data_IF_332423331283
#
_entry.id   IF_332423331283
#
_cell.length_a   1.000
_cell.length_b   1.000
_cell.length_c   1.000
_cell.angle_alpha   90.00
_cell.angle_beta   90.00
_cell.angle_gamma   90.00
#
_symmetry.space_group_name_H-M   'P 1'
#
loop_
_entity.id
_entity.type
_entity.pdbx_description
1 polymer ?
#
# COMPACT_ATOMS: atom_id res chain seq x y z
N UNK A 1 7.96 2.89 -35.55
CA UNK A 1 7.01 2.49 -34.11
C UNK A 1 5.96 3.14 -35.02
N UNK A 2 4.64 2.96 -34.58
CA UNK A 2 3.28 3.16 -35.08
C UNK A 2 3.43 4.61 -34.57
N UNK A 3 3.25 5.68 -35.38
CA UNK A 3 2.80 7.12 -35.80
C UNK A 3 2.21 7.42 -34.58
N UNK A 4 2.89 8.39 -32.97
CA UNK A 4 1.69 8.63 -32.09
C UNK A 4 0.55 9.76 -32.76
N UNK A 5 -0.68 9.17 -32.85
CA UNK A 5 -1.64 9.96 -33.74
C UNK A 5 -2.80 10.58 -32.59
N UNK A 6 -3.66 11.01 -32.95
CA UNK A 6 -5.34 10.99 -31.82
C UNK A 6 -5.69 10.07 -31.27
N UNK A 7 -5.75 8.64 -31.69
CA UNK A 7 -5.78 7.78 -30.20
C UNK A 7 -5.52 7.66 -29.61
N UNK A 8 -3.88 7.87 -29.59
CA UNK A 8 -3.17 8.11 -28.31
C UNK A 8 -3.08 8.88 -27.92
N UNK A 9 -3.73 10.21 -28.39
CA UNK A 9 -3.81 11.41 -27.77
C UNK A 9 -5.33 11.37 -26.83
N UNK A 10 -6.44 10.98 -27.46
CA UNK A 10 -7.40 10.38 -26.90
C UNK A 10 -7.41 9.43 -25.22
N UNK A 11 -6.20 8.39 -25.96
CA UNK A 11 -5.75 7.26 -24.41
C UNK A 11 -5.28 8.33 -23.20
N UNK A 12 -4.70 9.06 -24.11
CA UNK A 12 -3.82 9.94 -22.57
C UNK A 12 -4.93 10.78 -22.03
N UNK A 13 -5.65 11.76 -22.43
CA UNK A 13 -6.59 12.10 -22.37
C UNK A 13 -6.82 11.56 -21.05
N UNK A 14 -7.67 10.03 -21.26
CA UNK A 14 -8.10 9.62 -20.36
C UNK A 14 -7.53 9.20 -19.32
N UNK A 15 -6.39 8.95 -19.20
CA UNK A 15 -5.50 9.32 -18.03
C UNK A 15 -5.21 10.53 -17.52
N UNK A 16 -5.45 11.48 -18.37
CA UNK A 16 -5.57 12.95 -17.24
C UNK A 16 -7.00 13.15 -16.73
N UNK A 17 -7.78 12.80 -17.27
CA UNK A 17 -9.67 12.70 -16.71
C UNK A 17 -9.48 11.80 -15.98
N UNK A 18 -8.38 10.48 -15.38
CA UNK A 18 -9.60 9.60 -13.95
C UNK A 18 -7.64 9.41 -13.64
N UNK A 19 -7.77 9.77 -12.56
CA UNK A 19 -6.71 9.44 -11.23
C UNK A 19 -5.83 8.46 -11.65
N UNK A 20 -6.93 7.35 -11.95
CA UNK A 20 -5.89 5.87 -11.88
C UNK A 20 -7.12 5.22 -12.63
N UNK A 21 -6.46 3.79 -13.15
CA UNK A 21 -7.30 2.96 -13.72
C UNK A 21 -6.84 1.59 -14.08
N UNK A 22 -7.14 0.37 -14.44
CA UNK A 22 -7.00 -1.08 -14.24
C UNK A 22 -7.03 -1.16 -15.54
N UNK A 23 -6.56 -2.61 -16.41
CA UNK A 23 -6.35 -2.65 -17.41
C UNK A 23 -8.10 -2.65 -18.44
N UNK A 24 -8.84 -3.34 -17.19
CA UNK A 24 -10.18 -3.54 -17.65
C UNK A 24 -10.93 -2.49 -17.66
N UNK A 25 -10.28 -1.71 -16.74
CA UNK A 25 -11.46 0.10 -17.05
C UNK A 25 -10.80 0.32 -18.02
N UNK A 26 -9.54 0.61 -18.72
CA UNK A 26 -9.73 1.08 -20.43
C UNK A 26 -9.64 0.21 -21.21
N UNK A 27 -10.27 -0.86 -21.62
CA UNK A 27 -10.86 -1.69 -22.26
C UNK A 27 -11.86 -1.26 -22.77
N UNK A 28 -12.83 -0.43 -21.96
CA UNK A 28 -14.19 -0.18 -22.61
C UNK A 28 -13.53 1.60 -23.58
N UNK A 29 -12.34 2.03 -22.89
CA UNK A 29 -11.58 3.39 -23.57
C UNK A 29 -11.52 3.23 -25.00
N UNK A 30 -10.61 2.12 -24.32
CA UNK A 30 -9.72 1.23 -26.20
C UNK A 30 -10.63 1.29 -27.02
N UNK A 31 -11.45 0.72 -26.66
CA UNK A 31 -12.78 0.26 -27.78
C UNK A 31 -13.53 1.06 -28.34
N UNK A 32 -13.89 2.29 -27.50
CA UNK A 32 -14.23 3.47 -28.01
C UNK A 32 -13.33 4.08 -29.25
N UNK A 33 -11.71 4.40 -28.27
CA UNK A 33 -11.21 5.25 -28.95
C UNK A 33 -10.97 4.53 -30.63
N UNK A 34 -10.78 3.02 -30.52
CA UNK A 34 -10.81 2.77 -31.98
C UNK A 34 -11.66 2.09 -32.92
N UNK A 35 -13.03 2.21 -32.06
CA UNK A 35 -13.91 2.05 -33.04
C UNK A 35 -14.23 3.05 -33.77
N UNK A 36 -13.72 4.37 -33.22
CA UNK A 36 -13.81 5.82 -34.40
C UNK A 36 -12.64 6.01 -34.59
N UNK A 37 -11.71 4.88 -34.62
CA UNK A 37 -10.41 5.59 -35.82
C UNK A 37 -10.00 4.47 -36.99
N UNK A 38 -10.48 2.84 -36.61
CA UNK A 38 -10.55 2.43 -37.28
C UNK A 38 -12.02 1.87 -38.07
N UNK A 39 -13.14 2.92 -37.77
CA UNK A 39 -14.51 2.86 -38.56
C UNK A 39 -15.48 1.62 -38.88
N UNK A 40 -14.68 0.66 -37.58
CA UNK A 40 -15.44 -0.62 -37.56
C UNK A 40 -15.92 -0.44 -35.88
N UNK A 41 -16.62 -1.28 -35.27
CA UNK A 41 -17.56 -1.77 -33.87
C UNK A 41 -16.27 -2.60 -33.94
N UNK A 42 -15.62 -1.95 -32.42
CA UNK A 42 -14.66 -2.75 -31.76
C UNK A 42 -15.06 -3.03 -30.13
N UNK A 43 -14.86 -4.62 -29.84
CA UNK A 43 -15.56 -4.49 -28.69
C UNK A 43 -14.96 -4.57 -27.38
N UNK A 44 -15.14 -4.18 -26.17
CA UNK A 44 -13.73 -3.99 -25.28
C UNK A 44 -13.15 -5.73 -24.83
N UNK A 45 -13.60 -6.62 -25.14
CA UNK A 45 -13.12 -7.95 -24.90
C UNK A 45 -12.39 -8.27 -26.10
N UNK A 46 -12.22 -7.58 -27.24
CA UNK A 46 -11.10 -7.67 -28.68
C UNK A 46 -9.69 -7.17 -28.19
N UNK A 47 -10.23 -6.01 -26.66
CA UNK A 47 -8.53 -5.16 -26.53
C UNK A 47 -7.59 -6.08 -25.79
N UNK A 48 -6.50 -6.15 -26.29
CA UNK A 48 -5.07 -7.38 -26.05
C UNK A 48 -4.61 -6.50 -24.81
N UNK A 49 -3.86 -7.06 -23.92
CA UNK A 49 -2.98 -7.04 -22.75
C UNK A 49 -1.80 -5.95 -23.76
N UNK A 50 -1.43 -6.91 -25.02
CA UNK A 50 -0.60 -6.43 -25.74
C UNK A 50 -0.27 -5.10 -26.29
N UNK A 51 -2.29 -4.97 -27.14
CA UNK A 51 -2.18 -3.29 -27.86
C UNK A 51 -2.55 -2.32 -26.34
N UNK A 52 -2.84 -2.63 -25.37
CA UNK A 52 -2.57 -1.78 -23.79
C UNK A 52 -1.30 -1.63 -23.69
N UNK A 53 -0.24 -2.26 -23.87
CA UNK A 53 0.60 -1.84 -23.42
C UNK A 53 1.15 -1.19 -25.09
N UNK A 54 1.12 -1.33 -25.82
CA UNK A 54 1.94 -0.28 -27.28
C UNK A 54 1.16 0.83 -26.73
N UNK A 55 -0.37 0.96 -26.60
CA UNK A 55 -0.67 2.61 -25.92
C UNK A 55 -0.04 3.04 -25.05
N UNK A 56 0.42 2.26 -23.93
CA UNK A 56 1.00 2.84 -22.66
C UNK A 56 2.30 3.25 -22.89
N UNK A 57 3.23 2.70 -23.83
CA UNK A 57 4.32 2.73 -24.83
C UNK A 57 4.63 3.92 -25.27
N UNK A 58 3.57 4.22 -26.28
CA UNK A 58 3.80 5.06 -27.00
C UNK A 58 3.07 6.75 -26.25
N UNK A 59 2.65 6.37 -25.30
CA UNK A 59 2.29 7.72 -24.60
C UNK A 59 3.30 7.64 -23.55
N UNK A 60 3.83 6.96 -22.75
CA UNK A 60 5.12 7.44 -22.27
C UNK A 60 6.09 8.30 -23.11
N UNK A 61 6.43 7.49 -24.52
CA UNK A 61 7.21 8.37 -25.07
C UNK A 61 6.94 9.62 -25.36
N UNK A 62 5.92 9.86 -25.63
CA UNK A 62 5.09 11.34 -25.94
C UNK A 62 5.19 12.24 -24.68
N UNK A 63 5.10 11.34 -23.42
CA UNK A 63 4.92 12.39 -22.37
C UNK A 63 6.09 12.77 -21.44
N UNK A 64 7.46 12.21 -21.91
CA UNK A 64 8.69 12.07 -21.18
C UNK A 64 9.43 13.60 -21.06
N UNK A 65 9.14 13.91 -22.32
CA UNK A 65 9.87 15.74 -22.09
C UNK A 65 9.13 16.68 -21.04
N UNK A 66 7.68 16.42 -20.83
CA UNK A 66 7.43 17.12 -19.80
C UNK A 66 7.20 16.16 -18.03
N UNK A 67 8.32 15.49 -17.91
CA UNK A 67 8.66 14.80 -16.86
C UNK A 67 7.25 13.98 -16.59
N UNK A 68 6.95 13.36 -17.13
CA UNK A 68 5.18 12.58 -17.10
C UNK A 68 5.40 11.20 -17.39
N UNK A 69 5.28 10.31 -16.70
CA UNK A 69 5.70 8.81 -17.26
C UNK A 69 4.17 7.95 -16.44
N UNK A 70 3.57 7.30 -17.41
CA UNK A 70 2.46 6.06 -16.66
C UNK A 70 3.36 4.95 -16.13
N UNK A 71 3.31 4.86 -15.01
CA UNK A 71 3.50 4.19 -13.87
C UNK A 71 3.03 2.76 -13.53
N UNK A 72 2.61 1.60 -12.93
CA UNK A 72 1.69 0.56 -12.70
C UNK A 72 2.46 0.08 -11.10
N UNK A 73 1.77 -0.26 -10.24
CA UNK A 73 1.73 -0.97 -9.01
C UNK A 73 0.49 -1.83 -8.63
N UNK A 74 0.64 -3.12 -8.50
CA UNK A 74 0.35 -4.15 -7.74
C UNK A 74 -0.38 -3.55 -6.74
N UNK A 75 -1.60 -3.70 -5.70
CA UNK A 75 -2.27 -3.14 -4.53
C UNK A 75 -1.63 -4.09 -3.60
N UNK A 76 -0.99 -3.59 -2.50
CA UNK A 76 0.10 -4.08 -1.68
C UNK A 76 -0.94 -4.91 -0.37
N UNK A 77 -2.41 -4.31 -0.32
CA UNK A 77 -3.55 -4.99 0.52
C UNK A 77 -4.23 -5.66 -0.15
N UNK A 78 -4.36 -7.00 0.13
CA UNK A 78 -6.12 -7.19 -0.72
C UNK A 78 -6.86 -7.07 0.24
N UNK A 79 -7.32 -6.17 -0.49
CA UNK A 79 -9.09 -6.44 0.29
C UNK A 79 -9.42 -7.36 0.72
N UNK A 80 -10.27 -7.92 1.66
CA UNK A 80 -10.74 -8.72 2.26
C UNK A 80 -11.27 -9.21 0.83
N UNK A 81 -10.62 -10.82 0.53
CA UNK A 81 -11.94 -11.54 0.37
C UNK A 81 -12.94 -11.75 1.48
N UNK A 82 -14.42 -11.31 0.79
CA UNK A 82 -15.44 -11.89 1.16
C UNK A 82 -14.85 -13.37 1.25
N UNK A 83 -15.39 -13.88 2.26
CA UNK A 83 -15.30 -15.84 2.07
C UNK A 83 -15.38 -16.42 1.29
N UNK A 84 -16.54 -15.60 0.57
CA UNK A 84 -17.34 -16.52 -0.57
C UNK A 84 -16.73 -15.89 -2.23
N UNK A 85 -15.66 -14.66 -1.90
CA UNK A 85 -15.39 -14.38 -3.19
C UNK A 85 -14.11 -15.08 -4.14
N UNK A 86 -14.30 -15.66 -4.96
CA UNK A 86 -13.23 -16.37 -6.03
C UNK A 86 -12.05 -15.74 -5.77
N UNK A 87 -10.48 -16.46 -5.50
CA UNK A 87 -9.57 -16.17 -5.36
C UNK A 87 -8.77 -15.87 -6.69
N UNK A 88 -9.19 -14.36 -6.92
CA UNK A 88 -9.08 -13.07 -7.46
C UNK A 88 -7.84 -12.53 -7.96
N UNK A 89 -6.77 -12.65 -8.49
CA UNK A 89 -5.60 -11.88 -8.21
C UNK A 89 -5.75 -10.73 -8.70
N UNK A 90 -4.55 -9.75 -7.30
CA UNK A 90 -4.93 -8.45 -7.69
C UNK A 90 -4.36 -7.34 -8.96
N UNK A 91 -5.66 -6.80 -9.08
CA UNK A 91 -5.30 -6.01 -10.47
C UNK A 91 -4.74 -4.65 -10.92
N UNK A 92 -3.49 -4.91 -11.66
CA UNK A 92 -2.80 -3.96 -11.67
C UNK A 92 -3.22 -2.59 -12.33
N UNK A 93 -2.87 -1.23 -11.12
CA UNK A 93 -3.31 -0.55 -11.48
C UNK A 93 -2.41 0.47 -11.83
N UNK A 94 -3.12 1.35 -12.92
CA UNK A 94 -1.84 2.46 -13.48
C UNK A 94 -2.46 3.86 -13.26
N UNK A 95 -1.22 4.86 -12.73
CA UNK A 95 -1.89 5.90 -13.21
C UNK A 95 -0.49 7.21 -13.49
N UNK A 96 -0.85 8.09 -14.32
CA UNK A 96 0.05 9.10 -14.66
C UNK A 96 0.59 10.20 -13.72
N UNK A 97 2.32 9.45 -13.79
CA UNK A 97 3.03 10.39 -12.27
C UNK A 97 3.85 11.32 -12.94
N UNK A 98 4.46 11.99 -12.21
CA UNK A 98 5.23 13.27 -12.01
C UNK A 98 6.50 13.13 -11.56
N UNK A 99 7.42 12.80 -12.73
CA UNK A 99 8.74 12.18 -12.52
C UNK A 99 10.11 12.97 -10.99
N UNK A 100 9.33 14.58 -11.43
CA UNK A 100 10.01 15.51 -11.06
C UNK A 100 9.41 16.67 -10.10
N UNK A 101 8.42 16.52 -10.28
CA UNK A 101 8.06 17.39 -8.87
C UNK A 101 7.29 16.84 -7.99
N UNK A 102 7.16 17.69 -6.70
CA UNK A 102 7.24 17.01 -5.16
C UNK A 102 5.54 16.98 -5.66
N UNK A 103 4.64 16.18 -5.62
CA UNK A 103 3.27 15.61 -5.03
C UNK A 103 2.40 16.45 -4.32
N UNK A 104 3.08 16.61 -3.15
CA UNK A 104 2.17 17.63 -2.42
C UNK A 104 2.24 19.02 -2.90
N UNK A 105 2.82 19.38 -3.71
CA UNK A 105 3.11 20.89 -4.57
C UNK A 105 1.92 21.08 -5.91
N UNK A 106 1.58 19.84 -6.07
CA UNK A 106 0.26 18.88 -6.94
C UNK A 106 -1.18 19.39 -5.99
N UNK A 107 -0.92 19.16 -4.65
CA UNK A 107 -2.29 18.55 -3.80
C UNK A 107 -2.20 19.91 -3.23
N UNK A 108 -1.10 21.01 -3.04
CA UNK A 108 -1.44 22.46 -2.30
C UNK A 108 -1.86 23.41 -3.75
N UNK A 109 -2.48 22.90 -5.23
CA UNK A 109 -3.25 23.43 -6.05
C UNK A 109 -4.95 23.34 -5.29
N UNK A 110 -4.80 21.79 -4.48
CA UNK A 110 -6.82 21.72 -4.33
C UNK A 110 -6.89 22.02 -3.05
N UNK A 111 -5.49 21.51 -2.15
CA UNK A 111 -6.27 22.12 -0.29
C UNK A 111 -5.79 23.02 -0.52
N UNK A 112 -6.25 23.46 0.99
CA UNK A 112 -5.68 24.82 1.90
C UNK A 112 -3.96 24.83 2.35
N UNK A 113 -3.87 25.15 2.92
CA UNK A 113 -1.96 25.33 3.76
C UNK A 113 -2.12 24.53 4.63
N UNK A 114 -3.45 24.53 5.79
CA UNK A 114 -3.55 24.12 7.17
C UNK A 114 -4.06 22.33 6.59
N UNK A 115 -4.99 22.14 5.43
CA UNK A 115 -5.01 20.74 4.91
C UNK A 115 -3.60 19.98 4.49
N UNK A 116 -2.76 20.76 3.78
CA UNK A 116 -1.76 19.94 3.34
C UNK A 116 -1.13 19.60 4.76
N UNK A 117 -1.02 20.81 5.51
CA UNK A 117 -0.17 20.03 6.96
C UNK A 117 -0.86 19.34 7.42
N UNK A 118 -1.78 19.41 7.64
CA UNK A 118 -2.91 18.11 8.24
C UNK A 118 -2.21 16.59 7.19
N UNK A 119 -2.23 16.79 6.29
CA UNK A 119 -1.92 15.47 5.80
C UNK A 119 -0.12 15.40 5.91
N UNK A 120 0.13 16.07 5.75
CA UNK A 120 1.80 16.01 6.14
C UNK A 120 1.88 15.37 7.96
N UNK A 121 1.36 15.80 8.75
CA UNK A 121 1.56 15.38 9.74
C UNK A 121 0.52 13.52 9.97
N UNK A 122 -0.47 13.32 9.13
CA UNK A 122 -0.50 12.13 9.12
C UNK A 122 0.53 11.87 8.34
N UNK A 123 1.18 11.77 7.43
CA UNK A 123 1.95 10.99 6.67
C UNK A 123 3.37 10.88 8.21
N UNK A 124 3.53 11.94 8.72
CA UNK A 124 4.51 11.46 9.25
C UNK A 124 3.91 10.54 10.26
N UNK A 125 2.99 10.46 11.18
CA UNK A 125 2.28 9.88 11.85
C UNK A 125 2.79 8.03 11.22
N UNK A 126 2.35 7.81 9.95
CA UNK A 126 2.43 6.71 9.25
C UNK A 126 3.89 6.34 9.26
N UNK A 127 4.59 7.29 8.32
CA UNK A 127 5.78 6.49 7.94
C UNK A 127 7.08 6.90 9.06
N UNK A 128 6.75 8.03 10.21
CA UNK A 128 8.30 8.35 11.55
C UNK A 128 7.49 7.15 12.91
N UNK A 129 5.88 7.73 13.02
CA UNK A 129 5.43 7.12 14.23
C UNK A 129 5.33 5.40 14.23
N UNK A 130 4.59 5.23 13.12
CA UNK A 130 4.35 3.96 12.91
C UNK A 130 5.00 3.01 12.19
N UNK A 131 6.32 3.80 11.60
CA UNK A 131 7.07 3.24 11.18
C UNK A 131 8.77 3.38 11.85
N UNK A 132 8.92 2.63 12.87
CA UNK A 132 10.33 2.47 13.35
C UNK A 132 11.05 1.26 13.41
N UNK A 133 11.64 1.16 14.39
CA UNK A 133 12.89 -0.42 14.45
C UNK A 133 12.12 -1.07 14.83
N UNK A 134 11.31 -1.38 15.71
CA UNK A 134 10.26 -2.49 16.53
C UNK A 134 8.85 -2.32 15.24
N UNK A 135 8.07 -1.51 14.52
CA UNK A 135 6.91 -1.32 14.48
C UNK A 135 6.98 -1.34 12.68
N UNK A 136 6.89 -1.82 11.64
CA UNK A 136 7.35 -1.44 10.38
C UNK A 136 5.51 -1.11 9.66
N UNK A 137 4.31 -0.83 10.50
CA UNK A 137 3.12 -0.55 10.72
C UNK A 137 2.61 0.55 8.96
N UNK A 138 2.97 1.58 9.02
CA UNK A 138 2.77 2.47 7.83
C UNK A 138 1.35 2.65 7.80
N UNK A 139 0.37 2.36 8.64
CA UNK A 139 -0.87 2.93 8.76
C UNK A 139 -1.47 3.35 9.57
N UNK A 140 -2.35 3.89 9.79
CA UNK A 140 -2.84 5.03 10.97
C UNK A 140 -4.70 4.53 11.09
N UNK A 141 -5.43 4.13 12.17
CA UNK A 141 -6.65 4.43 12.70
C UNK A 141 -7.57 5.78 11.99
N UNK A 142 -8.65 5.17 11.75
CA UNK A 142 -9.12 6.65 11.00
C UNK A 142 -9.48 7.57 12.82
N UNK A 143 -9.29 6.91 13.82
CA UNK A 143 -9.52 8.11 15.22
C UNK A 143 -8.05 8.13 15.22
N UNK A 144 -6.48 8.00 14.84
CA UNK A 144 -5.42 8.11 15.22
C UNK A 144 -5.30 9.32 14.07
N UNK A 145 -5.97 9.32 13.00
CA UNK A 145 -5.97 10.16 11.74
C UNK A 145 -6.24 11.68 12.30
N UNK A 146 -7.86 11.74 12.63
CA UNK A 146 -8.43 12.71 13.39
C UNK A 146 -8.11 13.14 14.05
N UNK A 147 -7.27 12.82 15.26
CA UNK A 147 -6.35 13.61 16.54
C UNK A 147 -5.35 14.49 15.98
N UNK A 148 -4.91 14.05 14.73
CA UNK A 148 -3.66 15.03 14.28
C UNK A 148 -4.19 16.43 13.56
N UNK A 149 -5.55 16.76 13.62
CA UNK A 149 -6.01 17.80 13.57
C UNK A 149 -5.41 19.10 14.23
N UNK A 150 -5.11 18.83 15.59
CA UNK A 150 -4.11 19.86 16.02
C UNK A 150 -2.30 19.57 15.96
N UNK A 151 -2.38 21.12 15.58
CA UNK A 151 -1.05 21.27 15.61
C UNK A 151 -0.16 21.16 16.74
N UNK A 152 0.99 20.20 16.94
CA UNK A 152 1.92 20.20 18.25
C UNK A 152 2.28 21.25 18.64
N UNK A 153 2.48 21.73 19.96
CA UNK A 153 3.23 22.75 20.71
C UNK A 153 5.18 22.87 19.89
N UNK A 154 5.22 21.80 19.57
CA UNK A 154 6.54 21.86 18.83
C UNK A 154 7.01 22.58 17.45
N UNK A 155 5.99 22.02 16.95
CA UNK A 155 5.52 22.89 15.20
C UNK A 155 5.40 23.84 15.33
N UNK A 156 4.79 25.00 15.79
CA UNK A 156 4.19 26.25 16.01
C UNK A 156 5.98 27.09 16.05
N UNK A 157 6.65 26.45 16.97
CA UNK A 157 8.30 26.80 17.65
C UNK A 157 9.59 26.71 16.26
N UNK A 158 8.98 25.87 15.14
CA UNK A 158 10.02 25.68 13.88
C UNK A 158 9.79 26.53 13.01
N UNK A 159 8.25 26.92 12.97
CA UNK A 159 8.49 28.04 11.08
C UNK A 159 9.02 29.65 11.86
N UNK A 160 10.03 29.18 13.03
CA UNK A 160 10.81 31.18 13.03
C UNK A 160 11.93 31.07 12.68
N UNK A 161 12.52 30.03 11.94
CA UNK A 161 14.31 29.65 11.78
C UNK A 161 14.50 29.27 10.21
N UNK A 162 14.19 29.17 9.50
CA UNK A 162 14.26 28.47 8.07
C UNK A 162 14.60 29.69 6.93
N UNK A 163 15.35 30.10 6.60
CA UNK A 163 16.15 31.39 5.80
C UNK A 163 15.51 31.37 4.35
N UNK A 164 14.29 30.39 3.57
CA UNK A 164 14.27 30.23 2.57
C UNK A 164 12.84 30.85 2.32
N UNK A 165 13.05 32.01 1.31
CA UNK A 165 12.10 32.90 1.00
C UNK A 165 10.84 32.11 0.56
N UNK A 166 9.82 32.11 1.69
CA UNK A 166 8.46 31.88 1.61
C UNK A 166 7.68 32.60 2.84
N UNK A 167 7.23 33.52 2.89
CA UNK A 167 5.94 34.24 3.81
C UNK A 167 4.99 33.19 4.55
N UNK A 168 4.92 31.94 4.98
CA UNK A 168 3.97 30.69 4.87
C UNK A 168 3.39 32.01 5.91
N UNK A 169 1.79 31.97 6.36
CA UNK A 169 0.93 32.21 7.30
C UNK A 169 1.16 30.74 8.22
N UNK A 170 1.21 31.47 9.42
CA UNK A 170 1.17 30.26 10.02
C UNK A 170 0.40 29.19 10.42
N UNK A 171 0.84 28.41 9.93
CA UNK A 171 -0.11 27.12 9.67
C UNK A 171 -0.87 26.80 11.02
N UNK A 172 -2.47 26.77 10.70
CA UNK A 172 -3.44 26.29 11.85
C UNK A 172 -3.65 25.24 12.27
N UNK A 173 -4.47 24.86 13.24
CA UNK A 173 -5.04 23.66 13.26
C UNK A 173 -6.58 23.74 12.80
N UNK A 174 -6.99 22.45 12.36
CA UNK A 174 -8.05 22.20 11.57
C UNK A 174 -8.95 22.11 12.20
N UNK A 175 -10.55 22.42 12.87
CA UNK A 175 -11.00 21.62 13.47
C UNK A 175 -11.72 19.88 13.19
N UNK A 176 -11.97 19.11 14.32
CA UNK A 176 -12.10 17.90 14.30
C UNK A 176 -12.91 17.65 12.92
N UNK A 177 -13.83 17.89 12.78
CA UNK A 177 -15.21 17.78 11.93
C UNK A 177 -14.49 17.80 10.42
N UNK A 178 -13.12 19.09 10.19
CA UNK A 178 -12.92 19.34 9.36
C UNK A 178 -11.41 18.31 8.77
N UNK A 179 -10.86 17.84 9.72
CA UNK A 179 -10.15 16.67 9.29
C UNK A 179 -10.95 15.79 9.06
N UNK A 180 -11.93 15.28 9.81
CA UNK A 180 -13.13 13.76 9.08
C UNK A 180 -13.05 13.88 8.09
N UNK A 181 -13.81 15.43 7.28
CA UNK A 181 -14.12 15.37 5.88
C UNK A 181 -13.21 15.21 5.24
N UNK A 182 -11.87 15.60 5.69
CA UNK A 182 -10.71 15.85 4.43
C UNK A 182 -9.82 14.73 4.19
N UNK A 183 -10.41 13.18 5.58
CA UNK A 183 -9.80 11.85 5.48
C UNK A 183 -10.64 11.25 4.47
N UNK A 184 -12.22 11.65 4.49
CA UNK A 184 -13.59 11.08 3.45
C UNK A 184 -12.87 12.21 1.95
N UNK A 185 -12.45 12.71 2.01
CA UNK A 185 -11.96 13.05 0.41
C UNK A 185 -11.01 12.85 -0.13
N UNK A 186 -9.75 12.55 0.99
CA UNK A 186 -8.24 11.49 0.46
C UNK A 186 -9.21 10.29 0.23
N UNK A 187 -9.87 9.63 0.57
CA UNK A 187 -10.30 7.96 0.20
C UNK A 187 -11.06 8.10 -1.22
N UNK A 188 -12.00 8.94 -1.14
CA UNK A 188 -12.80 9.40 -2.76
C UNK A 188 -11.54 9.74 -3.69
N UNK A 189 -10.80 10.49 -3.20
CA UNK A 189 -9.68 10.71 -4.49
C UNK A 189 -8.75 10.13 -4.69
N UNK A 190 -8.75 8.59 -3.76
CA UNK A 190 -7.91 7.27 -3.91
C UNK A 190 -6.22 7.87 -4.19
N UNK A 191 -6.31 8.80 -2.63
CA UNK A 191 -5.19 9.00 -1.98
C UNK A 191 -4.99 8.01 -0.80
N UNK A 192 -6.06 8.20 -0.33
CA UNK A 192 -6.37 7.10 0.65
C UNK A 192 -6.90 5.75 0.44
N UNK A 193 -6.57 4.38 1.47
CA UNK A 193 -7.67 3.43 1.45
C UNK A 193 -7.98 3.01 2.51
N UNK A 194 -9.27 2.27 3.11
CA UNK A 194 -9.45 2.24 4.10
C UNK A 194 -9.46 0.52 4.76
N UNK A 195 -8.63 -0.20 5.22
CA UNK A 195 -8.90 -1.87 5.20
C UNK A 195 -10.21 -1.75 5.92
N UNK A 196 -10.68 -3.27 5.85
CA UNK A 196 -11.96 -3.32 6.67
C UNK A 196 -11.61 -3.63 8.26
N UNK A 197 -10.53 -3.61 8.69
CA UNK A 197 -9.99 -3.43 10.07
C UNK A 197 -9.99 -1.66 10.71
N UNK A 198 -10.57 -0.95 9.61
CA UNK A 198 -10.31 0.61 9.99
C UNK A 198 -9.03 1.20 9.64
N UNK A 199 -7.92 0.40 9.05
CA UNK A 199 -6.51 1.39 9.29
C UNK A 199 -7.07 1.94 8.00
N UNK A 200 -6.05 3.06 7.65
CA UNK A 200 -6.13 3.93 6.60
C UNK A 200 -4.61 3.85 5.87
N UNK A 201 -4.33 3.83 4.75
CA UNK A 201 -3.22 3.24 3.98
C UNK A 201 -3.23 4.25 2.62
N UNK A 202 -2.09 4.12 2.32
CA UNK A 202 -1.39 4.61 0.92
C UNK A 202 -2.41 3.86 0.10
N UNK A 203 -3.18 4.42 -0.99
CA UNK A 203 -3.25 3.61 -2.61
C UNK A 203 -1.94 3.57 -3.22
N UNK A 204 -2.30 2.45 -4.31
CA UNK A 204 -1.00 2.25 -5.36
C UNK A 204 -0.61 3.48 -5.87
N UNK A 205 -2.30 4.51 -6.32
CA UNK A 205 -2.26 5.50 -7.01
C UNK A 205 -1.38 6.75 -6.56
N UNK A 206 -1.11 6.64 -4.88
CA UNK A 206 -0.48 7.58 -3.82
C UNK A 206 1.04 7.26 -3.83
N UNK A 207 1.46 5.95 -3.80
CA UNK A 207 2.46 5.26 -3.49
C UNK A 207 3.26 5.77 -5.23
N UNK A 208 2.93 5.65 -6.00
CA UNK A 208 3.35 5.78 -7.51
C UNK A 208 3.73 7.38 -7.54
N UNK A 209 2.95 8.20 -6.92
CA UNK A 209 3.02 9.85 -6.95
C UNK A 209 3.89 10.16 -6.25
N UNK A 210 4.38 9.63 -4.79
CA UNK A 210 4.38 10.09 -3.40
C UNK A 210 5.61 9.50 -3.45
N UNK A 211 6.25 8.74 -4.30
CA UNK A 211 7.24 8.00 -4.56
C UNK A 211 8.74 8.23 -4.06
N UNK A 212 9.07 9.49 -4.93
CA UNK A 212 9.93 10.64 -4.55
C UNK A 212 10.08 11.27 -3.56
N UNK A 213 8.96 11.73 -3.02
CA UNK A 213 8.54 12.93 -2.14
C UNK A 213 8.99 12.27 -0.43
N UNK A 214 8.38 10.33 -0.63
CA UNK A 214 8.58 9.69 0.43
C UNK A 214 9.47 9.90 0.98
N UNK A 215 10.46 9.15 -0.21
CA UNK A 215 11.94 8.63 0.11
C UNK A 215 12.87 9.84 0.44
N UNK A 216 12.76 11.08 -0.42
CA UNK A 216 13.44 12.16 -0.08
C UNK A 216 13.03 12.77 1.39
N UNK A 217 11.67 13.04 1.78
CA UNK A 217 11.49 12.89 2.82
C UNK A 217 11.82 12.55 4.49
N UNK A 218 11.64 11.18 4.07
CA UNK A 218 11.67 9.77 5.78
C UNK A 218 13.26 9.52 5.81
N UNK A 219 13.57 9.58 4.32
CA UNK A 219 15.33 8.77 4.08
C UNK A 219 16.41 9.70 3.97
N UNK A 220 16.01 11.03 4.07
CA UNK A 220 17.02 12.46 4.08
C UNK A 220 17.56 12.55 5.41
N UNK A 221 18.82 13.10 5.32
CA UNK A 221 19.69 13.80 6.17
C UNK A 221 19.62 13.26 7.86
N UNK A 222 20.15 12.55 8.26
CA UNK A 222 20.26 11.33 9.30
C UNK A 222 19.67 12.06 11.19
N UNK A 223 19.25 12.00 11.16
CA UNK A 223 18.40 12.05 13.15
C UNK A 223 19.55 11.55 13.64
N UNK A 224 20.26 12.02 14.18
CA UNK A 224 21.91 11.88 14.76
C UNK A 224 23.08 11.33 14.32
N UNK A 225 23.49 11.51 13.00
CA UNK A 225 24.35 11.13 12.37
C UNK A 225 24.41 9.59 11.51
N UNK A 226 23.27 8.89 12.04
CA UNK A 226 23.07 7.75 11.78
C UNK A 226 21.81 7.99 10.66
N UNK A 227 22.25 7.17 9.03
CA UNK A 227 20.93 7.55 8.33
C UNK A 227 19.81 6.14 8.57
N UNK A 228 18.69 6.03 8.87
CA UNK A 228 17.82 5.72 9.03
C UNK A 228 17.08 5.10 8.13
N UNK A 229 17.02 4.47 7.26
CA UNK A 229 16.45 3.84 5.98
C UNK A 229 15.13 3.49 6.16
N UNK A 230 13.68 4.75 6.52
CA UNK A 230 12.58 4.39 7.17
C UNK A 230 11.30 3.62 5.89
N UNK A 231 11.27 4.32 4.78
CA UNK A 231 11.03 3.90 3.38
C UNK A 231 12.09 2.73 2.71
N UNK A 232 11.11 2.07 2.93
CA UNK A 232 11.90 0.81 1.63
C UNK A 232 11.48 0.05 0.89
N UNK A 233 12.18 -0.63 0.36
CA UNK A 233 11.82 -1.32 -1.28
C UNK A 233 11.82 -2.91 -1.14
N UNK A 234 10.85 -3.40 -1.71
CA UNK A 234 10.69 -4.98 -1.72
C UNK A 234 11.73 -5.29 -2.75
N UNK A 235 12.29 -6.53 -2.04
CA UNK A 235 13.51 -7.16 -3.22
C UNK A 235 13.24 -7.68 -4.24
N UNK A 236 12.24 -8.06 -4.58
CA UNK A 236 11.89 -8.19 -6.19
C UNK A 236 11.00 -7.05 -6.35
N UNK A 237 10.51 -6.59 -6.51
CA UNK A 237 9.99 -5.96 -7.81
C UNK A 237 10.65 -4.53 -7.57
N UNK A 238 11.34 -3.63 -6.32
CA UNK A 238 11.70 -2.42 -6.11
C UNK A 238 11.32 -1.86 -6.02
N UNK A 239 9.81 -1.72 -5.70
CA UNK A 239 8.80 -0.65 -5.39
C UNK A 239 8.84 -0.45 -3.97
N UNK A 240 8.65 0.91 -3.57
CA UNK A 240 8.00 0.82 -1.91
C UNK A 240 7.48 -0.25 -1.51
N UNK A 241 7.46 -0.81 -0.06
CA UNK A 241 6.60 -1.71 0.63
C UNK A 241 5.94 -1.29 1.78
N UNK A 242 4.91 -1.02 1.76
CA UNK A 242 3.89 -1.05 2.90
C UNK A 242 3.25 -2.18 3.38
N UNK A 243 3.24 -3.06 2.64
CA UNK A 243 2.42 -4.75 3.00
C UNK A 243 3.05 -5.32 2.81
N UNK A 244 3.97 -6.48 3.28
CA UNK A 244 4.05 -7.53 2.97
C UNK A 244 4.70 -8.74 4.54
N UNK A 245 6.05 -8.81 3.93
CA UNK A 245 6.97 -9.50 5.33
C UNK A 245 8.13 -9.27 4.88
N UNK A 246 9.48 -9.06 6.13
CA UNK A 246 10.36 -9.01 6.60
C UNK A 246 11.32 -9.66 6.51
N UNK A 247 12.77 -9.40 6.18
CA UNK A 247 13.66 -10.63 7.39
C UNK A 247 13.79 -10.66 8.52
N UNK A 248 13.98 -11.81 9.77
CA UNK A 248 14.19 -11.94 11.08
C UNK A 248 14.84 -10.84 11.56
N UNK A 249 15.52 -10.69 10.76
CA UNK A 249 16.97 -9.40 11.00
C UNK A 249 16.37 -8.10 10.72
N UNK A 250 16.14 -7.48 11.87
CA UNK A 250 15.40 -5.85 11.69
C UNK A 250 16.34 -4.77 10.92
N UNK A 251 17.73 -5.12 11.01
CA UNK A 251 18.87 -4.53 10.20
C UNK A 251 18.94 -5.08 9.27
N UNK A 252 18.54 -6.10 8.56
CA UNK A 252 18.52 -6.72 7.00
C UNK A 252 17.35 -5.99 6.15
N UNK A 253 18.12 -5.68 5.01
CA UNK A 253 17.51 -5.12 3.74
C UNK A 253 15.71 -5.94 3.42
N UNK A 254 15.39 -7.39 3.56
CA UNK A 254 14.94 -7.91 3.04
C UNK A 254 13.63 -7.67 3.59
N UNK A 255 12.56 -6.98 2.43
CA UNK A 255 11.40 -7.08 2.10
C UNK A 255 10.92 -6.93 0.77
N UNK A 256 9.69 -8.03 1.18
CA UNK A 256 9.11 -9.14 -0.13
C UNK A 256 7.48 -8.26 0.24
N UNK A 257 7.17 -8.19 -0.61
CA UNK A 257 5.59 -7.90 -1.05
C UNK A 257 4.83 -9.53 -1.41
N UNK A 258 3.95 -9.51 -0.41
CA UNK A 258 2.66 -10.86 -0.36
C UNK A 258 2.86 -11.82 -1.88
N UNK A 259 2.40 -10.74 -2.93
CA UNK A 259 2.25 -11.08 -4.01
C UNK A 259 3.64 -11.40 -4.70
N UNK A 260 4.37 -10.87 -4.23
CA UNK A 260 6.03 -11.05 -4.88
C UNK A 260 6.93 -12.40 -4.38
N UNK A 261 6.56 -13.01 -3.15
CA UNK A 261 6.91 -14.06 -2.42
C UNK A 261 6.78 -15.49 -3.22
N UNK A 262 5.48 -15.02 -4.14
CA UNK A 262 5.30 -16.45 -4.68
C UNK A 262 6.42 -16.69 -5.62
N UNK A 263 6.18 -15.95 -6.73
CA UNK A 263 7.13 -16.04 -7.66
C UNK A 263 8.89 -16.19 -7.52
N UNK A 264 9.33 -15.01 -6.63
CA UNK A 264 10.40 -14.99 -6.37
C UNK A 264 11.21 -16.14 -5.64
N UNK A 265 10.10 -17.12 -4.29
CA UNK A 265 10.94 -18.31 -4.15
C UNK A 265 10.64 -19.01 -4.72
N UNK A 266 9.52 -19.51 -6.38
CA UNK A 266 9.70 -20.51 -7.12
C UNK A 266 10.70 -20.24 -8.01
N UNK A 267 11.24 -19.14 -7.76
CA UNK A 267 12.20 -18.63 -9.13
C UNK A 267 13.96 -19.14 -8.37
N UNK A 268 13.92 -18.68 -7.17
CA UNK A 268 15.16 -18.49 -6.33
C UNK A 268 15.41 -20.50 -6.04
N UNK A 269 14.41 -21.36 -6.25
CA UNK A 269 13.84 -22.92 -5.46
C UNK A 269 14.68 -22.99 -3.97
N UNK A 270 14.55 -21.32 -3.34
CA UNK A 270 14.65 -21.71 -1.83
C UNK A 270 13.97 -20.04 -1.06
N UNK A 271 13.34 -20.65 -0.18
CA UNK A 271 12.95 -19.49 0.97
C UNK A 271 13.89 -19.22 2.01
N UNK A 272 14.88 -18.14 1.34
CA UNK A 272 15.71 -17.78 1.97
C UNK A 272 15.60 -16.07 1.49
N UNK A 273 15.89 -15.37 3.02
CA UNK A 273 16.30 -13.91 2.77
C UNK A 273 17.14 -13.30 1.55
N UNK A 274 16.52 -12.86 0.46
CA UNK A 274 17.57 -12.13 -0.46
C UNK A 274 18.34 -11.56 -0.13
N UNK A 275 19.05 -11.07 0.94
CA UNK A 275 19.99 -10.04 1.19
C UNK A 275 20.78 -10.69 2.11
N UNK A 276 20.35 -11.58 2.99
CA UNK A 276 21.07 -11.98 4.05
C UNK A 276 21.19 -13.57 3.96
N UNK A 277 21.14 -14.26 3.30
CA UNK A 277 20.48 -15.56 3.04
C UNK A 277 20.11 -16.24 3.94
N UNK A 278 19.85 -16.11 5.02
CA UNK A 278 18.57 -16.68 6.18
C UNK A 278 17.70 -17.30 5.81
N UNK A 279 17.33 -18.25 6.39
CA UNK A 279 15.34 -18.64 6.18
C UNK A 279 14.76 -17.27 6.26
N UNK A 280 13.92 -17.78 5.50
CA UNK A 280 12.49 -16.66 5.25
C UNK A 280 11.81 -17.13 6.84
N UNK A 281 11.48 -16.27 7.26
CA UNK A 281 11.08 -16.44 8.86
C UNK A 281 8.91 -16.76 8.78
N UNK A 282 8.65 -16.37 7.63
CA UNK A 282 6.84 -16.54 7.19
C UNK A 282 6.27 -15.74 8.25
N UNK A 283 6.62 -15.28 9.34
CA UNK A 283 5.41 -14.68 10.33
C UNK A 283 6.15 -12.98 10.64
N UNK A 284 6.72 -12.47 10.18
CA UNK A 284 7.32 -11.60 10.62
C UNK A 284 6.79 -10.28 9.31
N UNK A 285 6.00 -9.56 9.40
CA UNK A 285 4.80 -8.74 8.37
C UNK A 285 5.44 -7.30 8.62
N UNK A 286 5.03 -6.86 7.76
CA UNK A 286 5.14 -5.12 7.15
C UNK A 286 3.79 -5.04 6.85
N UNK A 287 3.50 -3.44 7.06
CA UNK A 287 2.26 -2.85 7.10
C UNK A 287 0.90 -3.42 8.33
N UNK A 288 -0.08 -3.23 8.63
CA UNK A 288 -1.24 -3.62 9.39
C UNK A 288 -1.10 -4.37 10.10
N UNK A 289 -0.85 -5.62 9.29
CA UNK A 289 -0.42 -7.38 10.81
C UNK A 289 0.61 -6.99 11.04
N UNK A 290 1.88 -6.34 10.80
CA UNK A 290 2.85 -5.54 12.03
C UNK A 290 2.07 -4.98 13.17
N UNK A 291 1.73 -4.21 13.15
CA UNK A 291 0.58 -4.19 14.45
C UNK A 291 -0.08 -4.61 15.36
N UNK A 292 -0.40 -6.23 15.22
CA UNK A 292 -1.10 -7.02 15.74
C UNK A 292 0.13 -8.35 16.04
N UNK A 293 0.90 -8.36 14.97
CA UNK A 293 2.02 -9.05 16.04
C UNK A 293 2.73 -8.58 16.91
N UNK A 294 2.63 -7.35 17.08
CA UNK A 294 3.45 -6.42 18.21
C UNK A 294 2.31 -6.37 19.60
N UNK A 295 1.19 -6.81 19.52
CA UNK A 295 0.70 -6.82 20.56
C UNK A 295 0.36 -8.73 21.32
N UNK A 296 1.10 -9.48 20.61
CA UNK A 296 0.74 -10.73 21.25
C UNK A 296 2.11 -10.70 21.92
N UNK A 297 2.01 -11.17 23.01
CA UNK A 297 2.96 -11.57 24.39
C UNK A 297 3.81 -12.65 24.01
N UNK A 298 4.65 -13.31 23.93
CA UNK A 298 5.21 -14.53 23.43
C UNK A 298 4.93 -15.53 24.46
N UNK A 299 3.89 -15.84 25.02
CA UNK A 299 3.62 -17.56 26.18
C UNK A 299 2.62 -17.68 24.82
N UNK A 300 2.65 -18.67 23.93
CA UNK A 300 2.13 -19.18 23.30
C UNK A 300 2.93 -20.22 22.72
N UNK A 301 3.44 -21.35 23.65
CA UNK A 301 4.22 -22.63 23.50
C UNK A 301 3.15 -23.42 22.16
N UNK A 302 3.49 -23.72 20.76
CA UNK A 302 2.72 -24.70 20.69
C UNK A 302 2.75 -26.09 21.28
N UNK A 303 1.45 -25.97 21.19
CA UNK A 303 1.16 -27.60 21.67
C UNK A 303 1.29 -28.58 20.21
N UNK A 304 2.14 -29.39 20.53
CA UNK A 304 2.49 -30.54 19.36
C UNK A 304 0.73 -30.95 19.71
N UNK A 305 0.23 -31.37 18.63
CA UNK A 305 -0.79 -32.33 18.51
C UNK A 305 -0.06 -33.36 18.03
N UNK A 306 0.61 -34.71 19.42
CA UNK A 306 0.31 -35.55 18.82
C UNK A 306 -0.67 -36.57 18.26
N UNK A 307 -0.86 -37.15 17.45
CA UNK A 307 -1.69 -37.80 16.88
C UNK A 307 -1.01 -39.35 17.69
N UNK A 308 -1.93 -39.82 18.19
CA UNK A 308 -1.44 -41.54 18.68
C UNK A 308 -3.54 -42.01 18.10
N UNK A 309 -3.09 -42.64 17.08
CA UNK A 309 -4.11 -43.98 16.57
C UNK A 309 -4.00 -44.98 17.32
N UNK A 310 -5.82 -44.59 17.86
CA UNK A 310 -6.17 -46.78 18.35
C UNK A 310 -7.72 -46.42 17.58
N UNK A 311 -8.25 -47.52 17.20
CA UNK A 311 -9.40 -48.19 16.66
C UNK A 311 -9.71 -49.49 17.48
N UNK A 312 -10.56 -49.78 17.28
CA UNK A 312 -11.99 -49.84 18.29
C UNK A 312 -11.72 -51.66 19.24
N UNK A 313 -12.31 -51.88 19.67
CA UNK A 313 -13.05 -53.03 20.20
C UNK A 313 -14.30 -52.72 21.42
N UNK A 314 -14.99 -53.18 21.53
CA UNK A 314 -16.12 -54.25 21.45
C UNK A 314 -16.54 -54.45 23.02
N UNK A 315 -17.71 -54.49 23.15
CA UNK A 315 -18.55 -55.31 24.23
C UNK A 315 -17.97 -56.09 25.30
N UNK A 316 -18.98 -56.09 26.54
CA UNK A 316 -19.96 -56.19 27.27
C UNK A 316 -19.33 -57.06 28.96
N UNK A 317 -20.32 -56.74 29.54
CA UNK A 317 -21.10 -57.12 30.45
C UNK A 317 -20.51 -57.73 31.74
N UNK A 318 -21.71 -57.43 33.18
CA UNK A 318 -21.32 -57.88 34.08
C UNK A 318 -20.97 -57.01 35.45
N UNK A 319 -20.89 -57.39 36.46
CA UNK A 319 -22.09 -57.24 37.31
C UNK A 319 -22.10 -57.16 38.70
N UNK A 320 -23.05 -56.85 39.40
CA UNK A 320 -22.76 -56.89 41.00
C UNK A 320 -22.20 -55.89 42.15
N UNK A 321 -22.77 -55.39 43.39
CA UNK A 321 -23.33 -55.43 43.97
C UNK A 321 -22.85 -54.28 45.10
N UNK A 322 -23.68 -53.76 46.53
CA UNK A 322 -25.13 -54.16 46.41
C UNK A 322 -25.58 -52.62 47.70
N UNK A 323 -26.66 -52.77 48.01
CA UNK A 323 -27.07 -52.64 49.39
C UNK A 323 -26.72 -51.80 50.46
N UNK A 324 -27.33 -51.20 50.99
CA UNK A 324 -28.84 -50.60 51.25
C UNK A 324 -29.05 -49.40 52.12
N UNK A 325 -30.46 -48.81 52.34
CA UNK A 325 -30.90 -48.08 53.38
C UNK A 325 -30.45 -46.96 53.98
N UNK A 326 -31.43 -46.22 54.10
CA UNK A 326 -32.14 -46.11 54.96
C UNK A 326 -33.40 -45.10 54.94
N UNK A 327 -34.76 -44.82 55.13
CA UNK A 327 -36.08 -44.06 55.41
C UNK A 327 -35.73 -42.74 55.07
#
# INVERSE_FOLDING_TARGET
MPEYNDSNRAFLQAFMARSSMTFEDAQPILAAILTVSEGRTVDPDEIGADQFSDFISAANTAVSPFDLEIRSLLPQALESAQQDAPDTPPKRVYALVNTTSDPLTQLATTYSPDEIAFLKRLLDYMFTTNNNRLCEGMVATQMQAVQLHKVSSSERQSTGNDSTQTQTAAVQSLRMTQAETMIVHLIEEGWLQKSPKGYLSLTPRALMELRGWLVSTYNDESFDGRRVERIKSCAACKEIITVGQRCENRDCPGRLHDHCMRNFFRMQQAEKCPVCQKEWPGDKFVGERALSAHLRPSNATPRQRQSSSAAPSALSDNSEDENDDAE
#
